data_IF_370680897480
#
_entry.id   IF_370680897480
#
_cell.length_a   1.000
_cell.length_b   1.000
_cell.length_c   1.000
_cell.angle_alpha   90.00
_cell.angle_beta   90.00
_cell.angle_gamma   90.00
#
_symmetry.space_group_name_H-M   'P 1'
#
loop_
_entity.id
_entity.type
_entity.pdbx_description
1 polymer ?
#
# COMPACT_ATOMS: atom_id res chain seq x y z
N UNK A 1 -9.65 20.53 4.94
CA UNK A 1 -9.30 19.35 6.25
C UNK A 1 -10.21 19.54 7.24
N UNK A 2 -10.20 17.96 7.44
CA UNK A 2 -11.28 17.58 8.62
C UNK A 2 -10.52 16.95 9.80
N UNK A 3 -10.08 17.22 10.71
CA UNK A 3 -9.39 16.59 11.86
C UNK A 3 -10.36 16.11 12.45
N UNK A 4 -10.07 15.01 13.16
CA UNK A 4 -11.32 14.64 14.47
C UNK A 4 -10.18 13.97 16.09
N UNK A 5 -10.54 14.63 16.65
CA UNK A 5 -9.72 14.12 17.86
C UNK A 5 -10.60 13.37 18.81
N UNK A 6 -10.05 11.79 19.35
CA UNK A 6 -10.47 11.39 20.11
C UNK A 6 -9.90 10.99 21.26
N UNK A 7 -10.26 11.01 22.54
CA UNK A 7 -9.27 11.34 23.42
C UNK A 7 -10.35 10.49 24.71
N UNK A 8 -9.76 10.21 26.17
CA UNK A 8 -9.92 9.35 27.31
C UNK A 8 -9.45 8.42 27.58
N UNK A 9 -9.88 7.43 28.58
CA UNK A 9 -8.83 5.97 28.27
C UNK A 9 -9.35 4.94 27.65
N UNK A 10 -8.81 4.94 26.29
CA UNK A 10 -8.91 4.01 25.05
C UNK A 10 -7.83 3.08 24.66
N UNK A 11 -7.92 1.73 24.22
CA UNK A 11 -6.92 1.67 23.40
C UNK A 11 -6.91 1.30 21.68
N UNK A 12 -6.09 1.11 21.04
CA UNK A 12 -6.39 1.16 20.16
C UNK A 12 -5.62 -0.24 19.61
N UNK A 13 -6.79 -1.15 18.71
CA UNK A 13 -5.49 -1.74 17.91
C UNK A 13 -5.83 -1.38 16.13
N UNK A 14 -5.13 -2.05 15.63
CA UNK A 14 -4.24 -1.65 14.40
C UNK A 14 -3.65 -2.34 13.50
N UNK A 15 -3.71 -2.23 12.67
CA UNK A 15 -3.35 -3.29 11.32
C UNK A 15 -2.75 -2.26 9.95
N UNK A 16 -2.74 -2.96 8.98
CA UNK A 16 -1.75 -2.03 7.51
C UNK A 16 -1.56 -3.33 6.83
N UNK A 17 -2.31 -3.42 5.46
CA UNK A 17 -1.93 -4.86 4.72
C UNK A 17 -1.88 -3.78 3.21
N UNK A 18 -1.09 -4.49 2.02
CA UNK A 18 -1.32 -4.68 0.96
C UNK A 18 -1.59 -5.93 0.23
N UNK A 19 -1.19 -5.70 -0.96
CA UNK A 19 -1.55 -7.15 -1.64
C UNK A 19 -0.36 -6.90 -3.18
N UNK A 20 0.58 -6.36 -2.84
CA UNK A 20 1.93 -6.49 -3.89
C UNK A 20 2.63 -7.25 -3.63
N UNK A 21 2.84 -7.83 -4.79
CA UNK A 21 4.15 -9.16 -4.96
C UNK A 21 4.94 -8.78 -6.17
N UNK A 22 6.55 -8.67 -5.74
CA UNK A 22 7.35 -8.79 -6.64
C UNK A 22 7.67 -9.05 -8.29
N UNK A 23 7.40 -8.09 -8.81
CA UNK A 23 7.87 -9.21 -10.35
C UNK A 23 8.96 -9.23 -10.99
N UNK A 24 9.77 -10.16 -11.46
CA UNK A 24 11.08 -10.06 -12.10
C UNK A 24 12.34 -9.78 -10.29
N UNK A 25 13.41 -9.38 -10.97
CA UNK A 25 14.78 -9.38 -9.65
C UNK A 25 14.89 -8.21 -9.16
N UNK A 26 15.29 -8.30 -8.39
CA UNK A 26 16.10 -6.55 -7.43
C UNK A 26 16.85 -6.31 -8.32
N UNK A 27 16.33 -4.85 -8.97
CA UNK A 27 17.48 -3.71 -9.45
C UNK A 27 17.39 -2.56 -8.49
N UNK A 28 18.66 -1.36 -9.01
CA UNK A 28 19.12 -0.78 -8.38
C UNK A 28 18.80 0.70 -8.57
N UNK A 29 18.55 1.21 -8.04
CA UNK A 29 18.80 2.84 -8.22
C UNK A 29 20.17 3.44 -8.39
N UNK A 30 20.30 3.67 -9.69
CA UNK A 30 21.66 4.36 -10.18
C UNK A 30 21.64 5.73 -9.84
N UNK A 31 20.59 6.34 -10.11
CA UNK A 31 20.43 8.08 -10.18
C UNK A 31 19.00 8.38 -9.47
N UNK A 32 19.41 9.42 -8.52
CA UNK A 32 18.24 9.81 -7.97
C UNK A 32 18.36 11.34 -7.51
N UNK A 33 17.70 12.25 -7.67
CA UNK A 33 17.16 13.40 -6.82
C UNK A 33 16.12 13.46 -6.04
N UNK A 34 16.07 13.68 -4.52
CA UNK A 34 14.51 13.70 -3.97
C UNK A 34 13.33 12.63 -4.52
N UNK A 35 12.57 12.87 -4.82
CA UNK A 35 11.02 11.87 -5.28
C UNK A 35 11.70 11.46 -6.68
N UNK A 36 12.63 11.72 -7.31
CA UNK A 36 12.39 12.09 -8.76
C UNK A 36 13.54 11.20 -8.95
N UNK A 37 13.65 9.30 -9.82
CA UNK A 37 14.18 8.02 -10.28
C UNK A 37 15.01 8.38 -11.75
N UNK A 38 16.04 8.80 -12.01
CA UNK A 38 16.69 8.87 -13.15
C UNK A 38 16.64 8.06 -14.09
N UNK A 39 17.38 6.60 -13.05
CA UNK A 39 18.30 5.56 -13.58
C UNK A 39 17.89 4.72 -12.82
N UNK A 40 17.56 3.30 -13.43
CA UNK A 40 17.49 1.95 -12.68
C UNK A 40 18.70 1.17 -13.71
N UNK A 41 19.34 0.43 -12.40
CA UNK A 41 20.76 -0.10 -13.21
C UNK A 41 21.43 0.21 -14.71
N UNK A 42 21.77 2.17 -14.72
CA UNK A 42 22.31 2.72 -15.42
C UNK A 42 21.45 3.01 -16.64
N UNK A 43 20.35 2.47 -16.61
CA UNK A 43 19.64 2.71 -17.87
C UNK A 43 18.41 4.05 -17.11
N UNK A 44 17.84 5.12 -18.19
CA UNK A 44 16.80 5.79 -18.04
C UNK A 44 15.13 4.64 -17.09
N UNK A 45 15.37 5.36 -16.18
CA UNK A 45 13.78 4.50 -15.00
C UNK A 45 12.19 4.12 -16.20
N UNK A 46 12.13 5.20 -16.94
CA UNK A 46 11.25 4.99 -17.80
C UNK A 46 11.06 3.79 -18.80
N UNK A 47 12.39 3.63 -19.50
CA UNK A 47 13.40 2.50 -20.23
C UNK A 47 13.23 1.43 -19.68
N UNK A 48 13.14 0.89 -17.98
CA UNK A 48 13.52 -0.27 -17.27
C UNK A 48 11.56 -0.50 -17.16
N UNK A 49 11.10 0.45 -16.89
CA UNK A 49 9.41 0.39 -16.83
C UNK A 49 8.86 -0.09 -18.23
N UNK A 50 9.10 0.17 -19.35
CA UNK A 50 8.51 -0.61 -20.62
C UNK A 50 9.28 -2.24 -20.04
N UNK A 51 9.81 -2.70 -20.05
CA UNK A 51 10.30 -4.28 -19.49
C UNK A 51 8.47 -4.43 -19.06
N UNK A 52 8.22 -3.95 -18.62
CA UNK A 52 7.04 -4.60 -17.24
C UNK A 52 5.89 -4.04 -17.84
N UNK A 53 5.48 -3.08 -18.65
CA UNK A 53 4.27 -2.54 -19.19
C UNK A 53 4.49 -2.09 -20.04
N UNK A 54 3.39 -2.50 -21.03
CA UNK A 54 3.41 -1.84 -22.43
C UNK A 54 2.50 0.26 -22.37
N UNK A 55 3.65 1.04 -23.05
CA UNK A 55 3.79 2.28 -23.08
C UNK A 55 3.93 2.52 -24.12
N UNK A 56 2.36 2.41 -25.30
CA UNK A 56 2.80 2.45 -26.15
C UNK A 56 2.37 3.94 -27.08
N UNK A 57 1.40 4.31 -25.73
CA UNK A 57 0.80 5.61 -26.48
C UNK A 57 0.93 6.57 -25.32
N UNK A 58 1.14 7.92 -25.71
CA UNK A 58 1.69 9.12 -25.06
C UNK A 58 0.88 9.71 -23.85
N UNK A 59 -0.33 9.03 -24.15
CA UNK A 59 -1.36 9.57 -23.14
C UNK A 59 -2.26 8.86 -21.92
N UNK A 60 -1.30 7.52 -22.04
CA UNK A 60 -2.43 6.35 -20.85
C UNK A 60 -1.41 5.95 -19.55
N UNK A 61 -0.46 6.94 -19.32
CA UNK A 61 0.03 6.86 -18.23
C UNK A 61 -0.51 6.31 -16.83
N UNK A 62 -1.31 7.12 -16.58
CA UNK A 62 -2.56 6.61 -15.55
C UNK A 62 -2.90 4.92 -15.82
N UNK A 63 -2.89 4.22 -16.87
CA UNK A 63 -3.61 3.16 -17.08
C UNK A 63 -2.50 1.86 -17.30
N UNK A 64 -1.33 2.35 -17.71
CA UNK A 64 -0.26 1.97 -17.93
C UNK A 64 0.48 1.21 -16.76
N UNK A 65 0.24 2.13 -15.48
CA UNK A 65 0.81 1.97 -14.43
C UNK A 65 -0.60 1.69 -13.38
N UNK A 66 -1.72 1.34 -13.69
CA UNK A 66 -2.53 0.77 -12.89
C UNK A 66 -2.43 -0.36 -12.29
N UNK A 67 -1.34 -1.17 -12.78
CA UNK A 67 -1.52 -2.58 -12.14
C UNK A 67 0.62 -2.48 -11.84
N UNK A 68 1.25 -1.18 -12.05
CA UNK A 68 2.59 -1.53 -11.68
C UNK A 68 2.78 -0.61 -10.75
N UNK A 69 3.41 -0.95 -9.57
CA UNK A 69 4.49 -0.42 -8.57
C UNK A 69 5.40 -0.73 -8.14
N UNK A 70 6.26 -0.05 -7.48
CA UNK A 70 7.53 -0.17 -6.94
C UNK A 70 7.39 -0.42 -5.16
N UNK A 71 8.11 -1.76 -5.23
CA UNK A 71 8.43 -2.01 -4.15
C UNK A 71 10.13 -1.95 -3.20
N UNK A 72 9.85 -1.47 -2.23
CA UNK A 72 11.40 -1.35 -1.18
C UNK A 72 11.86 -2.18 -0.24
N UNK A 73 12.37 -2.67 -0.11
CA UNK A 73 12.29 -3.72 0.99
C UNK A 73 11.87 -2.81 2.30
N UNK A 74 11.20 -3.40 3.36
CA UNK A 74 11.10 -3.02 4.78
C UNK A 74 11.93 -3.11 5.62
N UNK A 75 12.29 -2.23 6.61
CA UNK A 75 13.07 -2.04 7.74
C UNK A 75 12.89 -3.68 8.60
N UNK A 76 14.26 -3.78 8.76
CA UNK A 76 13.82 -5.34 9.34
C UNK A 76 13.07 -5.01 11.01
N UNK A 77 12.96 -3.99 11.54
CA UNK A 77 11.97 -3.57 12.48
C UNK A 77 10.33 -3.87 12.13
N UNK A 78 9.95 -3.97 11.23
CA UNK A 78 8.58 -3.74 10.65
C UNK A 78 8.09 -4.77 9.94
N UNK A 79 9.16 -5.49 9.17
CA UNK A 79 9.11 -6.01 8.13
C UNK A 79 8.01 -7.38 8.28
N UNK A 80 8.09 -7.93 9.89
CA UNK A 80 7.46 -8.85 9.93
C UNK A 80 5.73 -8.78 10.65
N UNK A 81 5.78 -7.84 10.83
CA UNK A 81 4.42 -6.78 10.99
C UNK A 81 3.77 -6.23 10.05
N UNK A 82 4.28 -6.02 8.96
CA UNK A 82 3.80 -5.19 7.89
C UNK A 82 4.15 -5.95 6.43
N UNK A 83 5.03 -6.16 5.72
CA UNK A 83 5.22 -6.90 4.79
C UNK A 83 7.21 -6.89 4.51
N UNK A 84 7.31 -8.10 3.69
CA UNK A 84 8.59 -7.94 3.35
C UNK A 84 9.33 -6.48 2.05
N UNK A 85 8.22 -5.63 1.50
CA UNK A 85 8.39 -4.71 0.85
C UNK A 85 7.03 -3.64 1.24
N UNK A 86 7.84 -2.07 1.15
CA UNK A 86 7.43 -0.97 1.46
C UNK A 86 6.38 -0.69 0.00
N UNK A 87 5.36 -0.18 -0.21
CA UNK A 87 4.96 0.07 -1.98
C UNK A 87 5.24 1.45 -2.13
N UNK A 88 5.69 1.95 -3.25
CA UNK A 88 5.26 3.40 -3.65
C UNK A 88 4.76 3.54 -4.57
N UNK A 89 3.60 4.12 -5.21
CA UNK A 89 2.74 4.28 -6.15
C UNK A 89 3.69 5.31 -7.51
N UNK A 90 3.40 5.44 -8.71
CA UNK A 90 4.39 6.20 -9.01
C UNK A 90 3.43 7.12 -10.21
N UNK A 91 3.43 8.39 -9.48
CA UNK A 91 2.30 9.33 -10.42
C UNK A 91 2.66 9.56 -11.34
N UNK A 92 3.57 10.15 -11.91
CA UNK A 92 4.21 10.85 -12.87
C UNK A 92 5.54 10.24 -13.41
N UNK A 93 5.75 10.89 -14.88
CA UNK A 93 6.83 10.25 -15.78
C UNK A 93 7.45 11.74 -16.32
N UNK A 94 8.86 11.71 -16.66
CA UNK A 94 9.50 13.10 -17.75
C UNK A 94 9.79 12.20 -18.75
N UNK A 95 9.24 12.21 -19.97
CA UNK A 95 9.60 11.71 -21.23
C UNK A 95 10.63 11.57 -22.09
N UNK A 96 11.24 13.54 -21.25
CA UNK A 96 12.46 14.14 -22.02
C UNK A 96 13.69 13.49 -21.40
N UNK A 97 13.36 13.25 -19.54
CA UNK A 97 14.16 13.21 -18.74
C UNK A 97 14.44 11.03 -18.48
N UNK A 98 13.52 10.93 -18.98
CA UNK A 98 13.21 9.53 -19.38
C UNK A 98 13.37 9.29 -17.54
N UNK A 99 12.87 9.79 -16.70
CA UNK A 99 12.68 9.85 -15.58
C UNK A 99 11.44 9.32 -15.27
N UNK A 100 11.12 8.84 -13.39
CA UNK A 100 10.06 9.04 -13.16
C UNK A 100 9.89 9.31 -11.70
N UNK A 101 8.56 9.89 -11.05
CA UNK A 101 8.62 10.43 -9.64
C UNK A 101 7.51 9.08 -8.78
N UNK A 102 8.27 9.43 -7.82
CA UNK A 102 7.62 8.72 -6.68
C UNK A 102 7.47 9.41 -5.18
N UNK A 103 6.42 9.55 -4.75
CA UNK A 103 6.02 10.16 -3.37
C UNK A 103 6.86 10.36 -2.32
N UNK A 104 7.55 9.91 -2.30
CA UNK A 104 8.86 9.40 -1.59
C UNK A 104 10.03 9.89 -1.46
N UNK A 105 10.93 10.68 -0.89
CA UNK A 105 12.97 10.93 -1.34
C UNK A 105 13.44 9.25 -1.53
N UNK A 106 14.17 9.13 -2.10
CA UNK A 106 14.94 7.97 -2.81
C UNK A 106 16.55 8.28 -3.03
N UNK A 107 17.40 7.46 -3.14
CA UNK A 107 18.60 7.77 -3.11
C UNK A 107 19.27 6.73 -4.04
N UNK A 108 20.57 7.12 -4.50
CA UNK A 108 21.78 5.93 -5.37
C UNK A 108 21.66 5.06 -4.61
N UNK A 109 22.15 3.80 -4.59
CA UNK A 109 22.11 2.20 -3.79
C UNK A 109 20.84 1.94 -3.51
N UNK A 110 19.81 2.92 -3.42
CA UNK A 110 18.56 1.61 -2.99
C UNK A 110 18.03 1.11 -4.04
N UNK A 111 18.04 -0.56 -3.02
CA UNK A 111 17.41 -1.52 -4.09
C UNK A 111 15.86 -1.26 -3.67
N UNK A 112 15.58 -1.86 -5.69
CA UNK A 112 13.80 -1.29 -5.92
C UNK A 112 13.44 -2.78 -6.43
N UNK A 113 12.11 -3.03 -6.35
CA UNK A 113 11.53 -4.21 -6.92
C UNK A 113 10.56 -3.29 -7.97
N UNK A 114 10.04 -3.75 -9.05
CA UNK A 114 9.12 -3.87 -9.66
C UNK A 114 7.68 -4.96 -9.15
N UNK A 115 6.46 -3.98 -8.57
CA UNK A 115 5.46 -4.78 -8.16
C UNK A 115 4.20 -4.72 -8.69
N UNK A 116 3.52 -5.82 -8.95
CA UNK A 116 1.96 -5.29 -8.93
C UNK A 116 0.93 -5.87 -7.94
N UNK A 117 -0.48 -5.89 -7.93
CA UNK A 117 -1.24 -5.99 -7.15
C UNK A 117 -1.77 -7.66 -7.52
N UNK A 118 -1.56 -8.65 -6.41
CA UNK A 118 -2.18 -10.08 -6.62
C UNK A 118 -3.25 -10.20 -5.60
N UNK A 119 -4.12 -11.17 -6.28
CA UNK A 119 -5.54 -11.07 -5.79
C UNK A 119 -5.63 -11.75 -4.24
N UNK A 120 -4.90 -12.90 -4.66
CA UNK A 120 -5.14 -14.09 -3.16
C UNK A 120 -3.82 -13.32 -2.25
N UNK A 121 -2.82 -12.46 -2.42
CA UNK A 121 -1.74 -11.91 -1.89
C UNK A 121 -2.57 -10.77 -0.68
N UNK A 122 -3.95 -9.90 -1.70
CA UNK A 122 -4.51 -9.40 -0.53
C UNK A 122 -6.11 -10.35 -0.08
N UNK A 123 -6.30 -11.11 -0.80
CA UNK A 123 -7.13 -11.77 0.05
C UNK A 123 -6.31 -12.32 1.41
N UNK A 124 -5.43 -13.17 1.45
CA UNK A 124 -4.27 -13.88 2.33
C UNK A 124 -4.14 -12.64 3.84
N UNK A 125 -3.81 -11.22 3.00
CA UNK A 125 -3.49 -9.89 3.55
C UNK A 125 -4.86 -9.84 4.62
N UNK A 126 -5.98 -9.76 4.36
CA UNK A 126 -6.78 -9.73 4.93
C UNK A 126 -7.56 -10.57 6.10
N UNK A 127 -7.09 -12.17 5.99
CA UNK A 127 -7.08 -13.21 7.00
C UNK A 127 -5.96 -12.70 7.86
N UNK A 128 -5.07 -12.13 7.57
CA UNK A 128 -3.64 -11.63 8.81
C UNK A 128 -4.03 -10.42 9.08
N UNK A 129 -5.01 -9.48 8.74
CA UNK A 129 -5.22 -8.34 9.32
C UNK A 129 -5.96 -8.85 10.55
N UNK A 130 -7.41 -9.71 10.29
CA UNK A 130 -8.03 -10.09 10.78
C UNK A 130 -7.55 -10.68 12.23
N UNK A 131 -7.05 -11.47 12.20
CA UNK A 131 -5.90 -12.22 13.04
C UNK A 131 -5.05 -11.53 14.11
N UNK A 132 -4.62 -10.45 13.19
CA UNK A 132 -3.72 -9.20 14.18
C UNK A 132 -4.75 -8.53 14.98
N UNK A 133 -5.50 -8.14 14.53
CA UNK A 133 -6.78 -7.18 15.18
C UNK A 133 -7.27 -8.17 16.12
N UNK A 134 -7.91 -9.08 16.23
CA UNK A 134 -8.21 -10.24 16.89
C UNK A 134 -7.59 -10.16 18.11
N UNK A 135 -6.13 -10.67 17.99
CA UNK A 135 -5.03 -10.97 18.82
C UNK A 135 -4.57 -9.98 19.25
N UNK A 136 -4.60 -8.09 18.97
CA UNK A 136 -4.59 -7.15 19.82
C UNK A 136 -5.61 -7.33 20.68
N UNK A 137 -7.10 -7.15 20.22
CA UNK A 137 -8.24 -6.71 20.85
C UNK A 137 -8.52 -7.86 22.37
N UNK A 138 -7.66 -9.11 22.22
CA UNK A 138 -7.65 -9.36 23.22
C UNK A 138 -8.91 -10.32 23.59
N UNK A 139 -10.10 -10.23 23.00
CA UNK A 139 -11.61 -10.99 23.72
C UNK A 139 -12.43 -9.52 23.48
N UNK A 140 -11.69 -8.64 23.60
CA UNK A 140 -12.25 -7.16 23.92
C UNK A 140 -13.24 -6.45 22.77
N UNK A 141 -14.34 -5.84 22.51
CA UNK A 141 -15.12 -5.86 21.66
C UNK A 141 -14.93 -4.31 21.07
N UNK A 142 -14.19 -3.81 20.19
CA UNK A 142 -14.32 -2.33 19.92
C UNK A 142 -15.91 -1.80 19.75
N UNK A 143 -15.22 -0.53 20.09
CA UNK A 143 -16.75 0.65 20.06
C UNK A 143 -16.87 1.26 18.44
N UNK A 144 -15.69 1.16 18.02
CA UNK A 144 -15.85 1.67 16.55
C UNK A 144 -14.51 1.30 15.85
N UNK A 145 -14.70 0.28 14.38
CA UNK A 145 -13.97 0.52 13.42
C UNK A 145 -13.54 1.44 12.16
N UNK A 146 -12.40 2.54 12.36
CA UNK A 146 -11.86 2.83 11.12
C UNK A 146 -11.36 2.10 10.17
N UNK A 147 -11.50 2.52 8.98
CA UNK A 147 -10.83 1.84 7.65
C UNK A 147 -10.37 2.68 6.45
N UNK A 148 -8.98 3.02 6.20
CA UNK A 148 -8.76 3.98 5.23
C UNK A 148 -8.30 2.42 4.08
N UNK A 149 -8.51 2.93 3.02
CA UNK A 149 -8.56 1.85 1.87
C UNK A 149 -8.21 2.54 0.43
N UNK A 150 -6.78 1.89 -0.06
CA UNK A 150 -6.37 3.12 -1.00
C UNK A 150 -7.03 2.65 -2.30
N UNK A 151 -7.73 3.37 -2.88
CA UNK A 151 -8.31 3.40 -3.83
C UNK A 151 -7.57 2.21 -5.02
N UNK A 152 -6.54 2.71 -4.96
CA UNK A 152 -5.78 1.57 -5.93
C UNK A 152 -5.58 0.22 -5.37
N UNK A 153 -5.80 0.12 -4.53
CA UNK A 153 -5.78 -1.41 -3.74
C UNK A 153 -6.65 -2.55 -4.04
N UNK A 154 -7.90 -2.24 -3.94
CA UNK A 154 -8.93 -3.01 -4.07
C UNK A 154 -9.87 -2.66 -4.93
N UNK A 155 -10.04 -1.24 -5.20
CA UNK A 155 -11.18 -0.80 -6.41
C UNK A 155 -11.10 -0.43 -7.55
N UNK A 156 -9.90 -0.76 -8.15
CA UNK A 156 -9.51 -0.78 -9.27
C UNK A 156 -9.34 -2.52 -9.91
N UNK A 157 -8.70 -3.52 -8.90
CA UNK A 157 -8.75 -4.69 -9.45
C UNK A 157 -9.70 -5.47 -9.26
N UNK A 158 -10.67 -5.45 -8.53
CA UNK A 158 -11.78 -6.07 -8.11
C UNK A 158 -12.77 -5.95 -8.65
N UNK A 159 -14.05 -6.66 -8.89
CA UNK A 159 -15.71 -6.40 -9.65
C UNK A 159 -16.28 -5.98 -8.33
N UNK A 160 -17.07 -4.99 -8.53
CA UNK A 160 -17.43 -4.78 -7.33
C UNK A 160 -18.28 -5.53 -6.77
N UNK A 161 -18.81 -6.98 -6.92
CA UNK A 161 -19.34 -7.97 -6.02
C UNK A 161 -18.21 -8.61 -5.00
N UNK A 162 -16.72 -8.47 -5.75
CA UNK A 162 -16.01 -9.27 -5.08
C UNK A 162 -15.52 -8.03 -4.18
N UNK A 163 -15.04 -7.16 -4.15
CA UNK A 163 -14.97 -5.96 -3.43
C UNK A 163 -15.52 -5.94 -2.06
N UNK A 164 -16.88 -6.07 -2.10
CA UNK A 164 -18.20 -6.19 -1.10
C UNK A 164 -17.83 -7.04 -0.18
N UNK A 165 -17.41 -8.76 -1.37
CA UNK A 165 -17.25 -9.86 -0.13
C UNK A 165 -16.00 -9.81 0.85
N UNK A 166 -14.81 -9.03 0.35
CA UNK A 166 -13.58 -8.48 0.76
C UNK A 166 -13.89 -7.89 2.36
N UNK A 167 -14.76 -6.51 1.92
CA UNK A 167 -15.03 -5.66 2.68
C UNK A 167 -15.92 -6.65 4.12
N UNK A 168 -17.01 -6.86 3.50
CA UNK A 168 -18.35 -8.01 4.45
C UNK A 168 -16.86 -8.95 5.04
N UNK A 169 -16.11 -9.93 4.85
CA UNK A 169 -15.13 -11.01 5.36
C UNK A 169 -14.18 -9.84 6.52
N UNK A 170 -13.85 -8.58 5.86
CA UNK A 170 -13.41 -8.12 6.71
C UNK A 170 -13.64 -7.85 8.34
N UNK A 171 -15.11 -7.04 8.15
CA UNK A 171 -16.00 -6.42 8.88
C UNK A 171 -16.74 -7.63 10.06
N UNK A 172 -16.55 -9.09 9.62
CA UNK A 172 -17.49 -10.11 10.23
C UNK A 172 -16.15 -10.64 10.88
N UNK A 173 -15.04 -10.72 10.36
CA UNK A 173 -14.04 -11.21 10.87
C UNK A 173 -13.67 -10.79 11.89
N UNK A 174 -13.59 -9.40 12.11
CA UNK A 174 -12.84 -8.74 13.15
C UNK A 174 -13.57 -8.81 14.55
N UNK A 175 -14.93 -8.27 15.02
CA UNK A 175 -16.13 -8.43 15.67
C UNK A 175 -17.22 -7.85 14.88
N UNK A 176 -18.40 -8.95 14.27
CA UNK A 176 -19.31 -8.47 14.13
C UNK A 176 -20.33 -7.89 14.59
N UNK A 177 -21.06 -7.20 13.87
CA UNK A 177 -22.04 -5.96 14.77
C UNK A 177 -21.07 -4.20 15.18
N UNK A 178 -19.98 -4.72 15.09
CA UNK A 178 -19.28 -3.35 15.44
C UNK A 178 -19.54 -2.37 14.22
N UNK A 179 -19.86 -1.05 15.39
CA UNK A 179 -19.78 -0.04 14.09
C UNK A 179 -18.70 0.51 13.26
N UNK A 180 -18.65 0.62 11.96
CA UNK A 180 -17.71 0.89 11.07
C UNK A 180 -17.94 1.79 10.44
N UNK A 181 -16.60 2.76 9.91
CA UNK A 181 -16.46 4.07 8.92
C UNK A 181 -15.25 4.04 8.47
N UNK A 182 -15.36 5.03 7.35
CA UNK A 182 -14.39 4.61 6.73
C UNK A 182 -14.43 5.63 5.27
N UNK A 183 -13.11 5.36 4.41
CA UNK A 183 -13.33 5.85 2.67
C UNK A 183 -11.93 5.04 2.15
N UNK A 184 -12.74 5.16 0.96
CA UNK A 184 -11.03 4.61 0.12
C UNK A 184 -10.79 6.33 -0.12
N UNK A 185 -8.43 6.29 -0.14
CA UNK A 185 -8.04 7.42 -0.49
C UNK A 185 -7.14 6.91 -0.92
N UNK A 186 -5.71 7.92 -1.83
CA UNK A 186 -5.04 7.93 -2.62
C UNK A 186 -3.92 7.47 -2.00
N UNK A 187 -3.59 7.58 -0.85
CA UNK A 187 -2.54 7.07 0.31
C UNK A 187 -2.98 6.71 1.52
N UNK A 188 -2.38 6.56 1.88
CA UNK A 188 -2.59 6.38 3.86
C UNK A 188 -1.76 6.38 4.54
N UNK A 189 -1.74 6.82 5.63
CA UNK A 189 -0.96 6.82 6.81
C UNK A 189 -1.38 5.96 8.01
N UNK A 190 -0.50 5.39 8.39
CA UNK A 190 -0.50 4.28 9.16
C UNK A 190 0.44 3.60 9.83
N UNK A 191 0.36 3.17 11.37
CA UNK A 191 1.36 2.83 12.35
C UNK A 191 1.89 1.52 11.65
N UNK A 192 2.96 1.18 11.69
CA UNK A 192 3.51 -0.20 11.88
C UNK A 192 4.44 -0.45 12.98
N UNK A 193 4.74 -0.96 13.90
CA UNK A 193 5.48 -1.18 14.90
C UNK A 193 5.42 0.52 15.73
N UNK A 194 4.30 0.87 15.69
CA UNK A 194 4.50 2.22 16.59
C UNK A 194 4.87 3.00 15.90
N UNK A 195 5.32 3.07 14.79
CA UNK A 195 6.11 4.51 13.83
C UNK A 195 4.57 4.64 13.04
N UNK A 196 4.45 5.75 12.51
CA UNK A 196 3.68 6.11 11.17
C UNK A 196 4.55 6.43 10.26
N UNK A 197 3.93 5.61 9.47
CA UNK A 197 4.70 5.49 7.95
C UNK A 197 3.54 5.82 6.79
N UNK A 198 3.70 6.29 5.91
CA UNK A 198 3.27 6.73 4.97
C UNK A 198 2.91 5.50 3.38
N UNK A 199 1.96 4.93 3.34
CA UNK A 199 1.66 3.72 2.84
C UNK A 199 0.90 4.33 0.93
N UNK A 200 1.03 3.44 0.20
CA UNK A 200 0.45 2.89 -1.29
C UNK A 200 -0.27 1.68 -1.32
N UNK A 201 -1.76 1.79 -1.99
CA UNK A 201 -1.93 0.33 -1.53
C UNK A 201 -2.45 -0.54 -0.87
N UNK A 202 -2.56 0.56 0.52
CA UNK A 202 -3.29 -0.31 1.51
C UNK A 202 -4.29 -0.29 2.14
N UNK A 203 -4.91 -0.92 2.71
CA UNK A 203 -5.90 -0.80 3.83
C UNK A 203 -5.12 -0.95 5.18
N UNK A 204 -5.19 0.40 5.46
CA UNK A 204 -5.28 0.67 7.19
C UNK A 204 -6.44 0.74 7.93
N UNK A 205 -6.71 -0.03 8.72
CA UNK A 205 -7.66 -0.58 9.97
C UNK A 205 -7.24 -0.45 11.36
N UNK A 206 -8.47 0.87 12.07
CA UNK A 206 -7.95 0.79 13.57
C UNK A 206 -9.22 0.36 14.32
N UNK A 207 -9.62 -0.36 15.20
CA UNK A 207 -10.21 -0.79 16.19
C UNK A 207 -10.16 0.13 17.35
N UNK A 208 -10.94 1.04 17.67
CA UNK A 208 -11.50 1.68 19.08
C UNK A 208 -11.99 0.75 20.28
N UNK A 209 -11.19 0.65 21.28
CA UNK A 209 -11.88 -0.39 22.44
C UNK A 209 -11.61 -0.21 23.78
#
# INVERSE_FOLDING_TARGET
>A
VVCVLIGGPMRIAYGVNHGCIPIGKQRTITRAEGPVIYEIDHKPALEVMREYVDIDEENDWPKAIQNLALGFAAPREISKQYDEYVIRYIPAKDDQQGSIRIPTEVKAGDGVWMTRRDHDKIQAGVDRLINDLRTQLGGESPKLVLQFDCAGRGKVIFRQDQLQALQRRLREGIVPGTPWSGFHCYSEIGPVNQQNLFHNFTAVVAAIY
#
